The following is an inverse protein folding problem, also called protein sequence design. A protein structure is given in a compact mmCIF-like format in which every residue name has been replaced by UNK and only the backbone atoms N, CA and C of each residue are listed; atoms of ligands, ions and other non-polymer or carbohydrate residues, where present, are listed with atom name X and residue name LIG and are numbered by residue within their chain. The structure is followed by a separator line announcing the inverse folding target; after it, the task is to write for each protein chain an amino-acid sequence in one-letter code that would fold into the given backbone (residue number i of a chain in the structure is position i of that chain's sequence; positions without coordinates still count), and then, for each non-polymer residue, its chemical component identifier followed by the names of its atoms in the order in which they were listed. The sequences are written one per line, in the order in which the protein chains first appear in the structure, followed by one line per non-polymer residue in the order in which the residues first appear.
data_IF_174069111467
#
_entry.id   IF_174069111467
#
_cell.length_a   1.000
_cell.length_b   1.000
_cell.length_c   1.000
_cell.angle_alpha   90.00
_cell.angle_beta   90.00
_cell.angle_gamma   90.00
#
_symmetry.space_group_name_H-M   'P 1'
#
loop_
_entity.id
_entity.type
_entity.pdbx_description
1 polymer ?
#
# COMPACT_ATOMS: atom_id res chain seq x y z
N UNK A 1 7.00 7.13 22.00
CA UNK A 1 6.47 8.37 20.79
C UNK A 1 7.46 8.09 19.98
N UNK A 2 8.60 8.07 20.08
CA UNK A 2 10.26 8.21 19.63
C UNK A 2 9.79 7.10 18.66
N UNK A 3 9.44 5.68 18.91
CA UNK A 3 9.32 4.46 18.50
C UNK A 3 8.37 4.01 17.47
N UNK A 4 7.53 4.88 17.32
CA UNK A 4 6.23 5.24 16.31
C UNK A 4 7.17 6.33 15.43
N UNK A 5 7.53 7.00 15.58
CA UNK A 5 8.07 7.78 14.21
C UNK A 5 8.88 7.07 13.55
N UNK A 6 9.86 6.59 14.21
CA UNK A 6 10.83 5.93 13.91
C UNK A 6 10.65 4.54 13.13
N UNK A 7 9.83 3.87 13.35
CA UNK A 7 8.80 2.48 12.48
C UNK A 7 7.78 3.04 11.35
N UNK A 8 7.19 4.50 11.39
CA UNK A 8 6.79 4.86 10.53
C UNK A 8 7.63 5.45 9.13
N UNK A 9 8.41 5.95 9.71
CA UNK A 9 9.82 6.64 8.80
C UNK A 9 10.07 5.78 8.25
N UNK A 10 10.74 4.13 8.94
CA UNK A 10 10.80 3.15 8.29
C UNK A 10 10.29 2.48 6.93
N UNK A 11 9.02 2.44 7.34
CA UNK A 11 8.06 2.11 6.60
C UNK A 11 7.68 3.49 5.07
N UNK A 12 7.56 4.42 5.22
CA UNK A 12 7.88 5.61 4.06
C UNK A 12 9.03 5.61 3.53
N UNK A 13 10.22 4.91 4.29
CA UNK A 13 11.64 5.39 3.33
C UNK A 13 11.69 3.68 2.52
N UNK A 14 10.75 2.43 2.58
CA UNK A 14 10.67 1.48 1.79
C UNK A 14 10.25 1.61 0.53
N UNK A 15 9.09 2.54 1.30
CA UNK A 15 7.69 2.89 0.16
C UNK A 15 8.52 4.05 -0.91
N UNK A 16 9.37 5.10 -0.45
CA UNK A 16 10.00 5.83 -1.11
C UNK A 16 10.92 5.04 -2.19
N UNK A 17 11.92 4.29 -1.78
CA UNK A 17 12.85 3.82 -2.27
C UNK A 17 12.12 2.62 -3.48
N UNK A 18 11.18 1.78 -3.11
CA UNK A 18 10.46 1.27 -4.02
C UNK A 18 10.03 1.95 -5.47
N UNK A 19 9.16 3.25 -5.55
CA UNK A 19 8.81 4.16 -6.03
C UNK A 19 9.99 4.67 -7.03
N UNK A 20 11.23 5.08 -6.02
CA UNK A 20 12.45 5.53 -6.98
C UNK A 20 13.10 4.50 -7.84
N UNK A 21 13.51 3.11 -7.62
CA UNK A 21 13.34 2.16 -8.46
C UNK A 21 12.90 1.59 -9.21
N UNK A 22 11.37 1.93 -9.68
CA UNK A 22 10.33 1.96 -10.46
C UNK A 22 10.37 2.77 -11.75
N UNK A 23 10.53 3.99 -11.20
CA UNK A 23 10.79 5.30 -12.22
C UNK A 23 12.24 4.71 -12.71
N UNK A 24 12.95 4.81 -11.78
CA UNK A 24 14.40 4.37 -12.97
C UNK A 24 14.10 3.67 -14.03
N UNK A 25 13.84 2.16 -13.30
CA UNK A 25 13.64 1.33 -14.63
C UNK A 25 12.96 1.71 -16.03
N UNK A 26 11.75 2.47 -15.18
CA UNK A 26 11.01 2.90 -16.66
C UNK A 26 11.77 3.57 -17.47
N UNK A 27 12.84 4.81 -16.96
CA UNK A 27 13.54 5.64 -17.40
C UNK A 27 14.49 4.93 -18.31
N UNK A 28 14.82 3.77 -17.89
CA UNK A 28 16.18 2.68 -18.55
C UNK A 28 15.06 1.82 -19.77
N UNK A 29 14.22 1.19 -19.78
CA UNK A 29 13.49 0.44 -20.57
C UNK A 29 12.50 1.29 -20.74
N UNK A 30 12.58 1.75 -22.56
CA UNK A 30 11.27 1.96 -23.72
C UNK A 30 10.24 1.03 -23.58
N UNK A 31 10.32 -0.09 -22.90
CA UNK A 31 9.80 -1.57 -23.54
C UNK A 31 8.55 -1.74 -22.45
N UNK A 32 7.43 -1.69 -22.86
CA UNK A 32 6.00 -1.92 -22.09
C UNK A 32 5.82 -3.52 -21.43
N UNK A 33 6.52 -4.60 -21.60
CA UNK A 33 5.95 -5.59 -21.40
C UNK A 33 6.94 -6.59 -19.93
N UNK A 34 8.31 -6.04 -19.81
CA UNK A 34 9.04 -5.66 -18.29
C UNK A 34 8.71 -5.62 -17.51
N UNK A 35 7.87 -4.41 -17.66
CA UNK A 35 7.73 -3.50 -16.20
C UNK A 35 6.74 -4.24 -15.20
N UNK A 36 5.86 -5.30 -15.97
CA UNK A 36 4.75 -5.82 -14.94
C UNK A 36 5.52 -6.23 -14.24
N UNK A 37 6.37 -7.53 -14.42
CA UNK A 37 7.40 -8.29 -13.68
C UNK A 37 7.94 -7.25 -12.58
N UNK A 38 8.60 -6.56 -13.51
CA UNK A 38 9.62 -5.48 -12.57
C UNK A 38 8.63 -4.68 -11.38
N UNK A 39 7.29 -4.19 -11.41
CA UNK A 39 6.53 -3.85 -10.83
C UNK A 39 6.11 -4.69 -9.71
N UNK A 40 5.49 -6.06 -10.18
CA UNK A 40 5.34 -6.87 -9.47
C UNK A 40 6.15 -7.32 -8.28
N UNK A 41 7.86 -7.48 -8.51
CA UNK A 41 8.43 -7.54 -7.77
C UNK A 41 9.14 -6.93 -7.27
N UNK A 42 9.15 -5.34 -7.24
CA UNK A 42 9.66 -4.04 -6.22
C UNK A 42 8.40 -4.06 -5.51
N UNK A 43 6.86 -3.63 -5.85
CA UNK A 43 6.02 -3.62 -5.09
C UNK A 43 5.82 -5.12 -3.66
N UNK A 44 5.91 -6.38 -4.42
CA UNK A 44 6.37 -7.05 -3.36
C UNK A 44 7.23 -7.30 -2.03
N UNK A 45 8.34 -6.88 -2.49
CA UNK A 45 9.49 -6.70 -2.25
C UNK A 45 9.35 -5.20 -1.04
N UNK A 46 8.98 -4.36 -1.20
CA UNK A 46 8.23 -3.28 -0.62
C UNK A 46 7.30 -3.49 0.45
N UNK A 47 6.62 -4.06 -0.11
CA UNK A 47 5.38 -4.62 0.70
C UNK A 47 5.76 -5.68 1.72
N UNK A 48 6.49 -6.38 1.63
CA UNK A 48 7.68 -7.21 2.60
C UNK A 48 8.16 -6.51 3.50
N UNK A 49 9.08 -5.44 2.87
CA UNK A 49 9.68 -4.83 4.21
C UNK A 49 8.62 -4.43 5.04
N UNK A 50 7.24 -3.61 4.71
CA UNK A 50 6.86 -2.77 5.23
C UNK A 50 6.10 -3.88 6.83
N UNK A 51 5.90 -5.07 6.07
CA UNK A 51 5.35 -5.96 7.42
C UNK A 51 6.32 -6.86 8.27
N UNK A 52 8.11 -6.70 7.16
CA UNK A 52 8.78 -7.19 8.14
C UNK A 52 9.30 -6.29 9.28
N UNK A 53 9.07 -4.90 9.15
CA UNK A 53 9.55 -3.60 10.25
C UNK A 53 7.76 -2.64 10.46
N UNK A 54 7.14 -3.80 10.91
CA UNK A 54 5.87 -2.75 11.28
C UNK A 54 5.60 -1.59 12.44
N UNK A 55 4.48 -0.71 12.03
CA UNK A 55 4.74 0.26 13.18
C UNK A 55 3.78 -0.35 13.98
N UNK A 56 4.33 -0.08 15.25
CA UNK A 56 4.33 -0.09 16.44
C UNK A 56 3.47 0.99 17.47
N UNK A 57 1.86 0.89 17.32
CA UNK A 57 1.08 1.38 18.10
C UNK A 57 0.88 1.48 19.54
N UNK A 58 0.76 2.28 20.51
CA UNK A 58 0.48 2.38 21.57
C UNK A 58 -0.60 0.62 22.07
N UNK A 59 -0.12 0.37 23.18
CA UNK A 59 -1.57 -0.75 23.82
C UNK A 59 -1.26 -2.22 22.51
N UNK A 60 -0.04 -2.53 22.37
CA UNK A 60 0.15 -3.75 21.62
C UNK A 60 -0.78 -3.78 20.15
N UNK A 61 -0.84 -2.50 19.60
CA UNK A 61 -1.49 -2.67 18.18
C UNK A 61 -0.40 -2.43 17.03
N UNK A 62 -0.62 -3.11 16.26
CA UNK A 62 0.44 -3.22 15.24
C UNK A 62 0.01 -3.16 13.74
N UNK A 63 0.64 -2.60 13.46
CA UNK A 63 0.30 -1.57 11.95
C UNK A 63 1.01 -1.91 11.12
N UNK A 64 0.95 -1.71 9.56
CA UNK A 64 2.37 -1.50 8.29
C UNK A 64 1.50 -0.59 7.52
N UNK A 65 2.09 -0.40 6.35
CA UNK A 65 1.19 0.01 4.86
C UNK A 65 1.58 -0.62 4.20
N UNK A 66 1.63 -2.01 4.20
CA UNK A 66 1.43 -2.68 3.23
C UNK A 66 1.05 -3.01 2.02
N UNK A 67 -0.47 -2.68 2.35
CA UNK A 67 -1.64 -2.05 1.20
C UNK A 67 -1.38 -0.93 0.30
N UNK A 68 -0.76 -0.30 0.67
CA UNK A 68 -0.04 0.68 -0.32
C UNK A 68 0.88 0.74 -1.61
N UNK A 69 1.65 -0.34 -1.62
CA UNK A 69 2.46 -0.78 -2.74
C UNK A 69 1.71 -1.86 -3.46
N UNK A 70 0.58 -2.38 -2.76
CA UNK A 70 -0.85 -3.43 -3.45
C UNK A 70 -1.68 -2.62 -4.05
N UNK A 71 -1.88 -1.59 -3.81
CA UNK A 71 -2.81 -0.47 -4.29
C UNK A 71 -2.17 0.17 -5.10
N UNK A 72 -1.23 0.37 -5.16
CA UNK A 72 -0.28 0.99 -6.46
C UNK A 72 -0.09 0.13 -7.39
N UNK A 73 0.91 -1.03 -7.22
CA UNK A 73 0.93 -1.71 -8.39
C UNK A 73 -0.44 -2.55 -8.75
N UNK A 74 -1.41 -2.64 -8.19
CA UNK A 74 -2.48 -3.21 -8.55
C UNK A 74 -3.28 -2.06 -9.72
N UNK A 75 -3.46 -0.65 -9.34
CA UNK A 75 -3.99 0.12 -10.25
C UNK A 75 -2.63 0.53 -11.32
N UNK A 76 -1.26 0.49 -11.08
CA UNK A 76 -0.44 0.89 -12.21
C UNK A 76 -0.10 -0.75 -13.88
N UNK A 77 -0.32 -1.65 -12.97
CA UNK A 77 0.09 -3.19 -13.58
C UNK A 77 -1.28 -4.06 -13.72
N UNK A 78 -2.60 -3.83 -13.25
CA UNK A 78 -3.59 -4.80 -13.29
C UNK A 78 -3.79 -5.93 -12.66
N UNK A 79 -4.07 -6.85 -13.28
CA UNK A 79 -4.42 -8.01 -12.47
C UNK A 79 -2.95 -8.95 -12.46
N UNK A 80 -2.13 -8.95 -14.02
CA UNK A 80 -0.57 -9.15 -13.87
C UNK A 80 0.78 -9.01 -12.94
N UNK A 81 -0.14 -7.60 -11.97
CA UNK A 81 1.06 -7.48 -10.79
C UNK A 81 0.21 -7.83 -9.35
N UNK A 82 -1.10 -7.41 -9.86
CA UNK A 82 -2.22 -8.19 -8.40
C UNK A 82 -1.96 -8.91 -7.81
N UNK A 83 -2.13 -9.96 -8.91
CA UNK A 83 -1.89 -11.65 -8.47
C UNK A 83 -0.74 -12.28 -7.48
N UNK A 84 0.25 -11.61 -8.19
CA UNK A 84 1.66 -12.10 -7.46
C UNK A 84 1.81 -11.54 -5.86
N UNK A 85 1.94 -10.21 -6.10
CA UNK A 85 1.32 -9.34 -4.53
C UNK A 85 0.70 -10.18 -4.43
N UNK A 86 -0.14 -10.40 -3.59
CA UNK A 86 -1.96 -11.10 -3.23
C UNK A 86 -1.28 -12.26 -2.95
N UNK A 87 -0.08 -12.98 -3.54
CA UNK A 87 0.08 -14.02 -2.92
C UNK A 87 1.50 -13.84 -2.18
N UNK A 88 2.33 -13.32 -2.69
CA UNK A 88 3.16 -12.94 -1.57
C UNK A 88 2.71 -12.25 0.00
N UNK A 89 1.76 -11.44 -0.59
CA UNK A 89 1.00 -10.60 1.09
C UNK A 89 0.82 -12.02 1.79
N UNK A 90 -0.15 -13.34 1.16
CA UNK A 90 -1.23 -14.04 2.46
C UNK A 90 0.33 -14.93 2.75
N UNK A 91 1.28 -15.58 2.04
CA UNK A 91 2.43 -16.43 2.09
C UNK A 91 3.00 -15.99 3.41
N UNK A 92 3.20 -14.52 3.02
CA UNK A 92 4.17 -13.73 4.26
C UNK A 92 3.34 -13.84 5.47
N UNK A 93 2.21 -12.82 5.32
CA UNK A 93 1.27 -12.99 6.51
C UNK A 93 0.80 -14.22 7.60
N UNK A 94 1.25 -15.11 6.46
CA UNK A 94 0.77 -16.65 7.29
C UNK A 94 2.04 -16.72 8.32
N UNK A 95 3.38 -16.59 7.31
CA UNK A 95 4.76 -16.71 8.07
C UNK A 95 5.01 -15.57 9.32
N UNK A 96 4.55 -14.33 9.06
CA UNK A 96 4.36 -13.96 10.60
C UNK A 96 3.44 -14.65 11.25
N UNK A 97 2.13 -14.77 11.39
CA UNK A 97 0.85 -15.17 11.97
C UNK A 97 0.05 -14.66 12.92
N UNK A 98 -0.22 -14.80 13.90
CA UNK A 98 -1.21 -14.00 15.11
C UNK A 98 -2.43 -13.61 14.38
N UNK A 99 -3.34 -13.12 15.12
CA UNK A 99 -4.94 -13.06 15.03
C UNK A 99 -5.54 -12.36 13.88
N UNK A 100 -4.59 -11.62 13.27
CA UNK A 100 -5.19 -10.26 12.13
C UNK A 100 -4.61 -10.68 11.11
N UNK A 101 -4.49 -12.49 10.86
CA UNK A 101 -4.32 -13.24 9.44
C UNK A 101 -5.39 -13.01 8.60
N UNK A 102 -6.78 -13.68 9.64
CA UNK A 102 -8.36 -13.86 8.79
C UNK A 102 -8.59 -12.65 8.11
N UNK A 103 -8.45 -11.65 9.33
CA UNK A 103 -8.72 -10.15 8.37
C UNK A 103 -8.22 -9.79 7.16
N UNK A 104 -6.66 -10.03 7.22
CA UNK A 104 -5.73 -9.38 6.39
C UNK A 104 -6.18 -10.81 5.48
N UNK A 105 -6.33 -11.67 5.39
CA UNK A 105 -6.58 -12.96 4.04
C UNK A 105 -8.02 -12.20 3.71
N UNK A 106 -8.79 -11.95 4.11
CA UNK A 106 -10.70 -11.83 3.20
C UNK A 106 -10.27 -10.07 2.85
N UNK A 107 -9.41 -9.52 3.27
CA UNK A 107 -9.05 -7.67 2.86
C UNK A 107 -8.53 -7.97 1.52
N UNK A 108 -7.23 -8.62 1.62
CA UNK A 108 -6.40 -8.63 0.89
C UNK A 108 -7.27 -9.52 -0.57
N UNK A 109 -8.36 -10.54 -0.28
CA UNK A 109 -8.82 -11.08 -1.69
C UNK A 109 -9.87 -9.74 -1.80
N UNK A 110 -10.29 -8.96 -1.25
CA UNK A 110 -11.37 -7.46 -1.37
C UNK A 110 -10.52 -7.01 -2.61
N UNK A 111 -9.14 -6.92 -2.06
CA UNK A 111 -8.30 -5.54 -2.92
C UNK A 111 -7.86 -6.24 -4.34
N UNK A 112 -7.87 -7.45 -4.48
CA UNK A 112 -7.08 -8.44 -5.99
C UNK A 112 -8.16 -8.51 -6.74
N UNK A 113 -9.42 -8.42 -6.03
CA UNK A 113 -10.50 -8.72 -7.00
C UNK A 113 -11.45 -7.31 -7.61
N UNK A 114 -10.98 -6.24 -6.23
CA UNK A 114 -11.65 -5.20 -6.94
C UNK A 114 -10.51 -4.22 -7.83
N UNK A 115 -9.39 -3.61 -6.71
CA UNK A 115 -8.53 -2.53 -7.76
C UNK A 115 -7.97 -2.93 -8.99
N UNK A 116 -7.28 -3.67 -9.36
CA UNK A 116 -7.07 -4.08 -11.21
C UNK A 116 -8.24 -3.72 -11.92
N UNK A 117 -9.49 -4.15 -11.66
CA UNK A 117 -10.65 -3.50 -12.60
C UNK A 117 -10.41 -2.17 -13.15
N UNK A 118 -9.65 -1.37 -11.91
CA UNK A 118 -9.75 0.09 -12.27
C UNK A 118 -8.61 0.60 -12.95
N UNK A 119 -8.01 -0.31 -13.13
CA UNK A 119 -6.28 -0.39 -13.87
C UNK A 119 -6.78 0.86 -14.78
N UNK A 120 -7.60 0.69 -15.93
CA UNK A 120 -7.76 1.18 -17.00
C UNK A 120 -8.42 2.10 -16.95
N UNK A 121 -9.24 2.52 -16.15
CA UNK A 121 -9.69 4.18 -15.92
C UNK A 121 -8.68 4.75 -15.43
N UNK A 122 -7.71 4.20 -14.26
CA UNK A 122 -7.04 4.94 -13.41
C UNK A 122 -6.15 5.67 -14.53
N UNK A 123 -5.34 4.33 -15.58
CA UNK A 123 -4.23 5.14 -16.02
C UNK A 123 -5.02 6.33 -17.29
N UNK A 124 -6.13 6.06 -17.74
CA UNK A 124 -7.01 7.26 -18.67
C UNK A 124 -6.94 8.63 -17.61
N UNK A 125 -7.05 8.30 -16.55
CA UNK A 125 -7.54 9.72 -15.77
C UNK A 125 -6.37 10.28 -15.71
N UNK A 126 -6.49 11.87 -15.31
CA UNK A 126 -5.80 12.98 -15.14
C UNK A 126 -4.92 12.80 -13.82
N UNK A 127 -4.03 13.73 -14.00
CA UNK A 127 -2.94 13.50 -12.57
C UNK A 127 -3.88 13.37 -11.18
N UNK A 128 -4.79 14.43 -10.89
CA UNK A 128 -5.55 14.90 -9.50
C UNK A 128 -6.43 13.73 -9.41
N UNK A 129 -6.73 13.32 -10.84
CA UNK A 129 -8.10 12.37 -10.37
C UNK A 129 -7.04 10.42 -10.08
N UNK A 130 -5.92 10.87 -10.20
CA UNK A 130 -5.15 9.68 -9.98
C UNK A 130 -5.13 9.52 -8.37
N UNK A 131 -4.31 10.49 -8.06
CA UNK A 131 -4.27 11.09 -6.35
C UNK A 131 -5.65 10.67 -5.99
N UNK A 132 -6.42 11.42 -6.10
CA UNK A 132 -8.05 11.37 -5.31
C UNK A 132 -8.39 9.77 -5.30
N UNK A 133 -8.36 8.97 -6.38
CA UNK A 133 -8.59 7.64 -6.72
C UNK A 133 -7.80 6.76 -6.15
N UNK A 134 -6.69 6.65 -6.15
CA UNK A 134 -5.61 6.02 -5.42
C UNK A 134 -5.67 5.97 -3.66
N UNK A 135 -5.89 7.17 -3.25
CA UNK A 135 -6.09 7.98 -1.97
C UNK A 135 -7.61 7.31 -1.40
N UNK A 136 -8.34 7.18 -1.97
CA UNK A 136 -9.63 7.18 -1.87
C UNK A 136 -9.84 5.90 -1.73
N UNK A 137 -9.40 4.64 -2.24
CA UNK A 137 -9.02 3.27 -2.42
C UNK A 137 -8.45 2.85 -1.09
N UNK A 138 -7.08 3.64 -0.55
CA UNK A 138 -6.53 3.42 0.13
C UNK A 138 -7.27 3.59 1.75
N UNK A 139 -8.34 5.07 1.37
CA UNK A 139 -9.15 5.36 2.49
C UNK A 139 -10.18 4.31 3.20
N UNK A 140 -10.73 3.65 1.86
CA UNK A 140 -11.87 3.30 1.87
C UNK A 140 -11.15 1.37 2.52
N UNK A 141 -10.02 1.10 1.78
CA UNK A 141 -9.37 -0.12 2.42
C UNK A 141 -9.19 -0.57 3.73
N UNK A 142 -8.30 1.27 4.30
CA UNK A 142 -8.17 1.07 5.80
C UNK A 142 -9.39 0.93 6.71
N UNK A 143 -10.31 1.93 6.50
CA UNK A 143 -11.69 1.61 6.85
C UNK A 143 -12.37 0.50 7.24
N UNK A 144 -12.12 -0.31 5.76
CA UNK A 144 -12.79 -1.71 5.87
C UNK A 144 -12.16 -2.58 7.16
N UNK A 145 -10.77 -2.95 6.99
CA UNK A 145 -9.79 -3.44 7.72
C UNK A 145 -9.39 -3.09 9.28
N UNK A 146 -9.81 -1.79 9.68
CA UNK A 146 -10.35 -1.56 11.08
C UNK A 146 -11.44 -1.93 11.36
N UNK A 147 -12.94 -2.01 10.36
CA UNK A 147 -13.87 -2.37 10.64
C UNK A 147 -13.57 -3.49 11.05
N UNK A 148 -13.22 -4.39 10.16
CA UNK A 148 -13.24 -5.95 10.24
C UNK A 148 -12.15 -6.25 11.47
N UNK A 149 -11.64 -5.85 11.83
CA UNK A 149 -10.79 -5.80 13.10
C UNK A 149 -11.48 -5.73 14.46
N UNK A 150 -12.70 -5.13 14.47
CA UNK A 150 -13.45 -4.82 15.62
C UNK A 150 -13.92 -6.12 15.97
N UNK A 151 -14.36 -6.88 15.04
CA UNK A 151 -14.91 -7.93 15.58
C UNK A 151 -14.43 -9.32 16.19
N UNK A 152 -12.71 -8.81 16.43
CA UNK A 152 -12.12 -9.32 16.92
C UNK A 152 -11.87 -9.46 18.32
N UNK A 153 -12.33 -8.09 18.40
CA UNK A 153 -12.39 -7.74 19.91
C UNK A 153 -13.62 -7.85 20.81
N UNK A 154 -13.69 -8.31 22.20
CA UNK A 154 -14.81 -8.26 22.85
C UNK A 154 -15.34 -6.98 23.60
N UNK A 155 -15.01 -6.02 23.11
CA UNK A 155 -15.15 -5.12 23.60
C UNK A 155 -14.32 -3.07 22.93
N UNK A 156 -14.81 -2.51 21.99
CA UNK A 156 -14.28 -1.48 21.55
C UNK A 156 -13.81 -0.34 22.49
N UNK A 157 -12.97 -0.03 23.21
CA UNK A 157 -12.33 0.82 24.05
C UNK A 157 -11.65 2.09 23.49
N UNK A 158 -11.71 3.09 24.14
CA UNK A 158 -10.94 4.60 23.89
C UNK A 158 -9.88 4.33 23.07
N UNK A 159 -8.69 3.19 23.35
CA UNK A 159 -7.35 3.08 23.00
C UNK A 159 -7.69 2.31 21.65
N UNK A 160 -8.66 1.28 21.15
CA UNK A 160 -9.16 1.10 20.24
C UNK A 160 -9.32 1.89 18.91
N UNK A 161 -9.99 2.93 19.33
CA UNK A 161 -10.72 4.15 18.70
C UNK A 161 -9.01 5.56 18.00
N UNK A 162 -8.39 5.46 19.10
CA UNK A 162 -7.53 6.26 19.21
C UNK A 162 -6.16 5.63 18.03
N UNK A 163 -6.09 4.57 18.00
CA UNK A 163 -4.95 3.19 17.10
C UNK A 163 -5.86 3.46 15.71
N UNK A 164 -7.34 3.50 15.42
CA UNK A 164 -7.72 2.93 14.60
C UNK A 164 -7.94 4.35 13.69
N UNK A 165 -8.17 5.50 14.42
CA UNK A 165 -7.61 6.95 13.65
C UNK A 165 -6.16 6.75 13.53
N UNK A 166 -5.33 7.09 13.83
CA UNK A 166 -3.91 6.73 13.55
C UNK A 166 -3.83 5.61 12.46
N UNK A 167 -4.20 4.34 12.18
CA UNK A 167 -4.06 3.91 11.32
C UNK A 167 -4.64 4.37 10.25
N UNK A 168 -6.09 4.95 10.24
CA UNK A 168 -6.30 5.51 9.04
C UNK A 168 -5.83 6.66 8.39
N UNK A 169 -5.11 7.14 9.61
CA UNK A 169 -4.64 9.20 9.18
C UNK A 169 -3.09 8.59 8.43
N UNK A 170 -2.14 7.21 9.28
CA UNK A 170 -0.96 6.94 8.12
C UNK A 170 -1.53 6.58 7.19
N UNK A 171 -1.73 5.78 6.92
CA UNK A 171 -1.96 5.22 5.49
C UNK A 171 -2.48 5.98 4.77
N UNK A 172 -3.44 7.26 4.95
CA UNK A 172 -3.86 7.92 3.76
C UNK A 172 -3.34 9.32 3.60
N UNK A 173 -2.64 9.95 4.37
CA UNK A 173 -1.53 10.84 4.20
C UNK A 173 -0.38 9.91 3.46
N UNK A 174 0.34 8.48 3.46
CA UNK A 174 1.18 8.54 3.08
C UNK A 174 0.86 7.94 1.66
N UNK A 175 -0.28 7.26 1.26
CA UNK A 175 -0.63 7.47 0.22
C UNK A 175 -1.03 8.70 -0.89
N UNK A 176 -1.50 9.82 -0.19
CA UNK A 176 -1.30 11.01 -0.68
C UNK A 176 0.05 11.48 -1.24
N UNK A 177 0.60 11.28 0.01
CA UNK A 177 1.97 12.08 -0.03
C UNK A 177 2.98 11.21 -1.41
N UNK A 178 2.70 9.79 -1.33
CA UNK A 178 3.33 9.04 -2.10
C UNK A 178 2.68 9.35 -3.78
N UNK A 179 1.53 9.13 -3.65
CA UNK A 179 1.29 9.43 -5.10
C UNK A 179 1.24 10.94 -5.95
N UNK A 180 1.21 12.10 -4.92
CA UNK A 180 1.62 13.28 -5.19
C UNK A 180 2.82 13.52 -5.78
N UNK A 181 3.95 12.83 -4.74
CA UNK A 181 5.32 12.56 -5.44
C UNK A 181 5.60 11.86 -6.60
N UNK A 182 5.03 10.69 -6.72
CA UNK A 182 5.23 9.85 -7.71
C UNK A 182 4.80 11.15 -9.10
N UNK A 183 3.43 11.68 -8.98
CA UNK A 183 2.95 12.24 -10.67
C UNK A 183 4.19 13.75 -10.53
N UNK A 184 4.74 14.14 -9.65
CA UNK A 184 5.27 15.42 -9.54
C UNK A 184 7.02 14.63 -10.36
N UNK A 185 7.22 13.66 -9.87
CA UNK A 185 8.36 13.25 -10.44
C UNK A 185 8.18 13.08 -11.94
N UNK A 186 7.13 11.98 -12.30
CA UNK A 186 7.15 11.95 -13.68
C UNK A 186 6.72 13.01 -14.34
N UNK A 187 6.04 14.17 -13.94
CA UNK A 187 5.92 15.52 -14.99
C UNK A 187 7.30 16.00 -14.97
N UNK A 188 8.02 15.98 -13.70
CA UNK A 188 9.16 16.80 -13.77
C UNK A 188 10.00 16.64 -14.76
N UNK A 189 10.40 15.14 -15.20
CA UNK A 189 11.17 14.04 -15.89
C UNK A 189 10.17 14.40 -18.04
N UNK A 190 8.99 14.48 -17.76
CA UNK A 190 8.89 15.14 -19.33
C UNK A 190 8.79 16.59 -19.74
N UNK A 191 9.08 17.24 -18.82
CA UNK A 191 9.79 18.71 -19.04
C UNK A 191 11.00 19.01 -19.55
N UNK A 192 12.17 17.75 -18.66
CA UNK A 192 13.38 18.21 -18.90
C UNK A 192 13.83 17.30 -20.51
N UNK A 193 13.15 16.75 -20.92
CA UNK A 193 12.75 16.29 -22.71
C UNK A 193 12.05 17.11 -23.36
#
# INVERSE_FOLDING_TARGET
MFDLIETLLGNVFFLLLGMLFYLMIIEYKKTTDGNVIILALLSSIVMVLCMSFPIHISHGFIFDLRYIPFIIGSLFGGFPVAIPIYAVLNIYRLIIGGPGWVPSFFISSLVVVTIPFLHTSFLASNDLKKIVMASGLALFHVFFYVSSLSFFFTSLTNEFYDAAKLMITMQTLTMVFLMALLIFLLKFHQKTR
#
